data_IF_869469688687
#
_entry.id   IF_869469688687
#
_cell.length_a   1.000
_cell.length_b   1.000
_cell.length_c   1.000
_cell.angle_alpha   90.00
_cell.angle_beta   90.00
_cell.angle_gamma   90.00
#
_symmetry.space_group_name_H-M   'P 1'
#
loop_
_entity.id
_entity.type
_entity.pdbx_description
1 polymer ?
#
# COMPACT_ATOMS: atom_id res chain seq x y z
N UNK A 1 7.11 -18.92 16.12
CA UNK A 1 6.22 -18.20 16.70
C UNK A 1 5.17 -17.52 15.54
N UNK A 2 3.91 -17.96 15.72
CA UNK A 2 2.67 -18.10 14.19
C UNK A 2 1.28 -17.41 14.76
N UNK A 3 1.03 -17.57 16.07
CA UNK A 3 0.02 -17.28 17.29
C UNK A 3 -0.04 -16.13 18.08
N UNK A 4 -1.57 -15.50 17.55
CA UNK A 4 -1.77 -14.19 17.95
C UNK A 4 -2.96 -14.09 18.63
N UNK A 5 -3.31 -13.57 19.85
CA UNK A 5 -4.48 -13.45 20.68
C UNK A 5 -4.57 -11.98 20.75
N UNK A 6 -6.12 -12.03 20.25
CA UNK A 6 -6.75 -11.02 20.49
C UNK A 6 -7.70 -11.05 21.99
N UNK A 7 -7.94 -10.08 22.80
CA UNK A 7 -9.08 -10.01 23.57
C UNK A 7 -10.06 -8.67 23.69
N UNK A 8 -11.15 -8.85 23.26
CA UNK A 8 -11.54 -7.61 23.38
C UNK A 8 -12.19 -6.84 24.37
N UNK A 9 -12.48 -5.90 24.96
CA UNK A 9 -13.06 -4.85 26.23
C UNK A 9 -14.32 -5.21 26.26
N UNK A 10 -15.35 -5.98 24.85
CA UNK A 10 -16.20 -6.01 25.12
C UNK A 10 -16.96 -6.53 23.53
N UNK A 11 -17.95 -7.56 23.53
CA UNK A 11 -18.78 -8.44 22.15
C UNK A 11 -18.41 -7.00 21.07
N UNK A 12 -17.67 -7.37 19.60
CA UNK A 12 -17.62 -6.89 18.80
C UNK A 12 -18.05 -7.56 17.22
N UNK A 13 -19.20 -7.64 16.58
CA UNK A 13 -19.61 -8.31 15.57
C UNK A 13 -18.84 -7.83 14.65
N UNK A 14 -18.09 -6.76 13.72
CA UNK A 14 -17.81 -6.14 12.82
C UNK A 14 -16.17 -6.55 13.05
N UNK A 15 -15.22 -7.45 14.01
CA UNK A 15 -14.35 -6.99 14.47
C UNK A 15 -13.27 -7.40 13.12
N UNK A 16 -13.71 -8.46 13.05
CA UNK A 16 -12.78 -9.46 11.33
C UNK A 16 -12.95 -8.65 10.12
N UNK A 17 -14.33 -7.81 9.90
CA UNK A 17 -14.66 -7.11 8.86
C UNK A 17 -13.36 -5.54 9.18
N UNK A 18 -13.70 -5.20 10.64
CA UNK A 18 -12.73 -4.06 10.70
C UNK A 18 -11.40 -3.86 9.98
N UNK A 19 -10.77 -5.32 10.86
CA UNK A 19 -9.34 -5.97 10.42
C UNK A 19 -8.88 -6.71 9.10
N UNK A 20 -10.01 -6.65 8.28
CA UNK A 20 -10.06 -7.14 6.63
C UNK A 20 -9.87 -5.54 5.81
N UNK A 21 -10.28 -3.99 6.76
CA UNK A 21 -9.94 -2.74 6.11
C UNK A 21 -8.97 -2.37 5.83
N UNK A 22 -8.36 -2.25 4.48
CA UNK A 22 -7.14 -2.30 3.26
C UNK A 22 -6.96 -0.73 4.60
N UNK A 23 -7.38 -0.03 4.56
CA UNK A 23 -7.09 1.78 5.50
C UNK A 23 -6.74 1.74 7.08
N UNK A 24 -7.34 0.55 7.78
CA UNK A 24 -7.78 0.58 9.05
C UNK A 24 -6.89 0.03 9.63
N UNK A 25 -6.61 -1.44 9.10
CA UNK A 25 -5.86 -2.16 9.76
C UNK A 25 -4.60 -3.00 9.25
N UNK A 26 -3.55 -1.90 8.05
CA UNK A 26 -2.53 -2.51 7.69
C UNK A 26 -1.64 -3.15 8.70
N UNK A 27 -1.28 -4.51 8.65
CA UNK A 27 0.06 -4.92 8.77
C UNK A 27 1.50 -4.04 8.28
N UNK A 28 1.92 -3.55 9.61
CA UNK A 28 3.36 -2.73 8.97
C UNK A 28 4.56 -3.37 9.49
N UNK A 29 5.52 -3.23 8.83
CA UNK A 29 7.11 -3.47 9.45
C UNK A 29 7.41 -2.87 10.84
N UNK A 30 7.57 -3.39 11.59
CA UNK A 30 7.85 -2.84 13.35
C UNK A 30 9.50 -2.14 13.24
N UNK A 31 10.61 -2.41 12.37
CA UNK A 31 11.64 -2.13 12.20
C UNK A 31 11.55 -0.68 11.28
N UNK A 32 10.45 -0.84 10.29
CA UNK A 32 10.28 1.18 9.65
C UNK A 32 9.84 1.33 10.23
N UNK A 33 9.01 1.78 10.92
CA UNK A 33 8.05 1.84 12.00
C UNK A 33 8.89 3.01 13.15
N UNK A 34 9.72 2.33 13.93
CA UNK A 34 10.76 2.71 14.50
C UNK A 34 11.72 3.51 14.07
N UNK A 35 12.35 2.94 12.54
CA UNK A 35 13.52 3.60 11.95
C UNK A 35 12.74 4.88 11.37
N UNK A 36 11.46 5.00 11.42
CA UNK A 36 10.91 6.78 10.94
C UNK A 36 9.95 7.26 11.98
N UNK A 37 10.56 6.73 13.03
CA UNK A 37 9.90 7.59 13.94
C UNK A 37 8.02 7.89 14.68
N UNK A 38 7.49 6.51 14.40
CA UNK A 38 6.36 5.91 14.46
C UNK A 38 5.19 6.47 13.22
N UNK A 39 5.71 7.32 11.79
CA UNK A 39 5.63 7.68 10.90
C UNK A 39 5.80 6.65 9.74
N UNK A 40 5.00 5.67 8.72
CA UNK A 40 5.24 5.42 7.68
C UNK A 40 4.58 6.20 6.64
N UNK A 41 4.30 7.23 6.67
CA UNK A 41 3.03 7.59 5.25
C UNK A 41 4.06 8.19 3.75
N UNK A 42 5.44 8.49 4.04
CA UNK A 42 6.19 9.20 3.44
C UNK A 42 7.31 7.90 2.83
N UNK A 43 7.43 6.51 3.49
CA UNK A 43 8.14 5.23 3.38
C UNK A 43 7.64 4.61 3.78
N UNK A 44 6.29 3.66 3.56
CA UNK A 44 5.38 2.48 3.91
C UNK A 44 6.72 1.76 4.06
N UNK A 45 6.40 0.31 4.73
CA UNK A 45 6.58 -1.04 4.28
C UNK A 45 6.16 -2.07 4.90
N UNK A 46 5.53 -3.06 3.74
CA UNK A 46 3.75 -3.52 3.87
C UNK A 46 4.50 -5.17 3.51
N UNK A 47 4.07 -5.94 3.40
CA UNK A 47 4.25 -7.40 2.70
C UNK A 47 3.70 -7.74 1.35
N UNK A 48 3.16 -6.89 0.82
CA UNK A 48 1.97 -6.60 -0.47
C UNK A 48 2.91 -7.09 -1.56
N UNK A 49 2.32 -7.72 -2.59
CA UNK A 49 3.35 -7.57 -3.77
C UNK A 49 3.97 -6.66 -4.98
N UNK A 50 3.56 -5.44 -4.43
CA UNK A 50 4.55 -4.42 -4.55
C UNK A 50 5.32 -3.65 -3.40
N UNK A 51 6.69 -3.35 -3.59
CA UNK A 51 6.87 -2.21 -2.81
C UNK A 51 7.23 -0.50 -3.36
N UNK A 52 7.26 0.29 -2.05
CA UNK A 52 7.12 1.42 -2.32
C UNK A 52 8.79 1.69 -2.89
N UNK A 53 8.81 2.53 -3.88
CA UNK A 53 9.97 3.44 -4.21
C UNK A 53 10.70 4.97 -3.84
N UNK A 54 9.14 5.58 -4.76
CA UNK A 54 9.29 6.88 -4.20
C UNK A 54 7.66 7.44 -4.40
N UNK A 55 7.77 8.63 -3.95
CA UNK A 55 6.62 9.76 -3.67
C UNK A 55 7.14 11.34 -4.56
N UNK A 56 6.78 11.59 -5.67
CA UNK A 56 7.06 12.63 -6.49
C UNK A 56 5.56 13.38 -5.71
N UNK A 57 5.59 14.41 -5.00
CA UNK A 57 4.39 14.92 -3.98
C UNK A 57 3.52 15.84 -5.20
N UNK A 58 2.21 15.15 -5.48
CA UNK A 58 1.44 16.06 -6.33
C UNK A 58 1.51 15.43 -8.04
N UNK A 59 2.49 14.57 -8.24
CA UNK A 59 2.83 14.17 -9.25
C UNK A 59 2.58 12.69 -9.77
N UNK A 60 3.18 11.60 -9.07
CA UNK A 60 3.12 10.75 -8.97
C UNK A 60 3.99 9.53 -7.90
N UNK A 61 3.44 8.22 -7.54
CA UNK A 61 4.07 7.42 -6.39
C UNK A 61 4.23 6.11 -7.34
N UNK A 62 5.47 5.95 -7.43
CA UNK A 62 6.50 4.44 -8.20
C UNK A 62 6.45 3.51 -6.95
N UNK A 63 6.27 2.23 -7.80
CA UNK A 63 6.14 1.15 -6.94
C UNK A 63 6.91 0.55 -7.79
N UNK A 64 7.60 -0.70 -7.21
CA UNK A 64 8.37 -1.82 -7.76
C UNK A 64 7.99 -3.14 -7.53
N UNK A 65 7.98 -4.33 -8.18
CA UNK A 65 7.72 -5.97 -7.96
C UNK A 65 8.19 -6.63 -6.79
N UNK A 66 7.36 -6.82 -5.38
CA UNK A 66 7.99 -6.99 -4.85
C UNK A 66 8.47 -8.70 -4.99
N UNK A 67 9.79 -9.32 -5.04
CA UNK A 67 9.97 -10.97 -5.92
C UNK A 67 10.22 -11.80 -4.65
N UNK A 68 9.83 -11.21 -3.49
CA UNK A 68 9.79 -11.80 -2.51
C UNK A 68 8.45 -12.06 -1.89
N UNK A 69 7.45 -11.87 -2.42
CA UNK A 69 5.31 -11.78 -2.49
C UNK A 69 5.75 -13.03 -2.27
N UNK A 70 4.92 -13.68 -0.83
CA UNK A 70 4.81 -14.99 -0.28
C UNK A 70 3.44 -15.98 -1.15
N UNK A 71 2.53 -14.63 -2.05
CA UNK A 71 1.53 -15.46 -2.66
C UNK A 71 1.59 -15.27 -4.17
N UNK A 72 0.87 -14.88 -4.73
CA UNK A 72 0.99 -14.98 -6.46
C UNK A 72 1.84 -13.56 -6.76
N UNK A 73 3.20 -13.23 -7.44
CA UNK A 73 3.87 -12.20 -7.60
C UNK A 73 3.38 -11.52 -8.59
N UNK A 74 3.05 -10.38 -8.65
CA UNK A 74 2.37 -9.48 -9.70
C UNK A 74 3.56 -9.64 -11.29
N UNK A 75 2.76 -9.32 -12.29
CA UNK A 75 3.09 -9.38 -13.04
C UNK A 75 3.49 -8.54 -14.06
N UNK A 76 3.34 -7.55 -13.85
CA UNK A 76 3.84 -6.27 -13.77
C UNK A 76 5.20 -6.10 -12.78
N UNK A 77 6.04 -5.28 -13.62
CA UNK A 77 7.89 -5.16 -12.81
C UNK A 77 7.59 -3.87 -11.73
N UNK A 78 6.75 -2.48 -12.56
CA UNK A 78 6.17 -1.59 -12.44
C UNK A 78 5.26 -1.27 -12.24
N UNK A 79 4.98 0.09 -11.19
CA UNK A 79 3.43 0.41 -11.28
C UNK A 79 3.66 1.61 -10.76
N UNK A 80 3.24 2.66 -11.62
CA UNK A 80 3.38 4.33 -11.45
C UNK A 80 2.13 4.45 -11.27
N UNK A 81 1.21 5.12 -9.99
CA UNK A 81 0.27 6.20 -10.16
C UNK A 81 0.37 7.38 -10.04
N UNK A 82 0.12 7.70 -11.02
CA UNK A 82 0.18 9.58 -11.87
C UNK A 82 -0.78 10.47 -11.33
N UNK A 83 -0.71 11.19 -11.11
CA UNK A 83 -1.46 12.42 -10.49
C UNK A 83 -1.66 13.13 -11.66
N UNK A 84 -3.12 13.01 -11.94
CA UNK A 84 -3.48 14.33 -13.23
C UNK A 84 -4.72 14.63 -12.26
N UNK A 85 -4.85 16.29 -12.06
CA UNK A 85 -5.87 16.36 -11.72
C UNK A 85 -7.48 16.90 -12.19
N UNK A 86 -6.81 17.32 -13.22
CA UNK A 86 -7.84 17.34 -14.88
C UNK A 86 -8.17 16.43 -15.20
N UNK A 87 -9.91 16.12 -15.58
CA UNK A 87 -10.16 15.25 -16.16
C UNK A 87 -10.11 14.49 -17.42
N UNK A 88 -10.07 15.76 -18.47
CA UNK A 88 -9.45 15.96 -19.72
C UNK A 88 -8.26 15.87 -20.06
N UNK A 89 -7.30 15.99 -19.16
CA UNK A 89 -5.99 15.42 -19.54
C UNK A 89 -5.74 14.09 -19.20
N UNK A 90 -6.19 13.85 -18.10
CA UNK A 90 -6.58 12.10 -17.69
C UNK A 90 -6.83 11.11 -19.08
N UNK A 91 -8.40 11.72 -19.51
CA UNK A 91 -8.58 10.93 -20.91
C UNK A 91 -7.81 11.35 -21.79
N UNK A 92 -6.90 11.97 -22.46
CA UNK A 92 -6.31 12.66 -22.94
C UNK A 92 -4.98 11.27 -23.12
N UNK A 93 -4.23 11.27 -21.97
CA UNK A 93 -3.22 10.85 -21.62
C UNK A 93 -3.26 9.11 -21.88
N UNK A 94 -4.72 8.74 -21.44
CA UNK A 94 -5.28 7.29 -21.95
C UNK A 94 -5.21 6.86 -22.93
N UNK A 95 -5.97 8.11 -23.60
CA UNK A 95 -6.05 7.65 -25.35
C UNK A 95 -4.57 7.88 -26.09
N UNK A 96 -3.83 8.83 -25.67
CA UNK A 96 -2.52 8.46 -26.51
C UNK A 96 -1.44 7.36 -26.17
N UNK A 97 -1.94 6.70 -25.27
CA UNK A 97 -1.26 5.77 -24.32
C UNK A 97 0.17 6.10 -23.46
N UNK A 98 -0.16 7.39 -23.17
CA UNK A 98 1.21 7.79 -21.81
C UNK A 98 0.60 7.62 -20.46
N UNK A 99 -0.84 7.09 -20.22
CA UNK A 99 -0.81 6.58 -19.19
C UNK A 99 -1.69 4.93 -19.56
#
# INVERSE_FOLDING_TARGET
DYTVKFTLDSPNTPFLANLAMTLAAPIVSPTALEKNNGNLNEAPVGTGPFKFVSWDKGEKVTLEKNNDYWGDKAKLDKLIIKITKESSVRASELMTGEI
#
